data_IF_740321747196
#
_entry.id   IF_740321747196
#
_cell.length_a   1.000
_cell.length_b   1.000
_cell.length_c   1.000
_cell.angle_alpha   90.00
_cell.angle_beta   90.00
_cell.angle_gamma   90.00
#
_symmetry.space_group_name_H-M   'P 1'
#
loop_
_entity.id
_entity.type
_entity.pdbx_description
1 polymer ?
#
# COMPACT_ATOMS: atom_id res chain seq x y z
N UNK A 1 -43.94 -14.77 -59.05
CA UNK A 1 -44.67 -13.37 -58.84
C UNK A 1 -44.56 -13.47 -57.40
N UNK A 2 -43.42 -12.80 -56.72
CA UNK A 2 -42.41 -11.91 -56.54
C UNK A 2 -43.92 -10.81 -55.49
N UNK A 3 -43.41 -9.93 -55.16
CA UNK A 3 -42.50 -10.14 -54.16
C UNK A 3 -42.45 -8.71 -53.13
N UNK A 4 -43.11 -8.91 -52.05
CA UNK A 4 -43.62 -7.42 -51.08
C UNK A 4 -43.04 -8.36 -49.55
N UNK A 5 -42.15 -8.57 -49.39
CA UNK A 5 -41.26 -8.89 -48.09
C UNK A 5 -39.88 -8.43 -48.02
N UNK A 6 -39.52 -7.23 -48.31
CA UNK A 6 -38.46 -6.49 -48.29
C UNK A 6 -38.70 -4.67 -47.88
N UNK A 7 -38.07 -4.21 -46.94
CA UNK A 7 -37.70 -2.74 -46.89
C UNK A 7 -37.77 -2.72 -45.11
N UNK A 8 -37.82 -2.80 -44.32
CA UNK A 8 -37.58 -3.34 -42.63
C UNK A 8 -36.79 -3.85 -42.28
N UNK A 9 -35.63 -4.04 -42.20
CA UNK A 9 -34.48 -4.32 -42.40
C UNK A 9 -33.03 -3.31 -42.91
N UNK A 10 -33.81 -2.16 -43.25
CA UNK A 10 -32.57 -1.30 -43.86
C UNK A 10 -32.49 0.55 -43.38
N UNK A 11 -33.43 0.97 -42.10
CA UNK A 11 -33.41 1.83 -41.81
C UNK A 11 -32.80 1.93 -40.54
N UNK A 12 -32.66 1.09 -39.75
CA UNK A 12 -31.75 1.02 -38.16
C UNK A 12 -30.51 0.96 -38.31
N UNK A 13 -29.63 1.64 -39.60
CA UNK A 13 -28.50 1.40 -40.01
C UNK A 13 -27.58 2.69 -39.65
N UNK A 14 -28.00 3.63 -38.78
CA UNK A 14 -27.48 4.66 -38.33
C UNK A 14 -27.00 5.41 -36.75
N UNK A 15 -26.08 5.24 -36.55
CA UNK A 15 -26.09 5.79 -35.10
C UNK A 15 -25.09 4.42 -33.79
N UNK A 16 -24.43 3.81 -34.83
CA UNK A 16 -23.16 3.02 -33.81
C UNK A 16 -21.84 3.07 -34.10
N UNK A 17 -21.90 4.28 -34.60
CA UNK A 17 -19.82 4.15 -34.70
C UNK A 17 -19.58 5.34 -34.68
N UNK A 18 -19.24 5.44 -33.14
CA UNK A 18 -18.19 7.00 -32.63
C UNK A 18 -17.55 6.01 -31.56
N UNK A 19 -16.11 5.60 -32.21
CA UNK A 19 -15.31 4.41 -31.49
C UNK A 19 -15.14 5.43 -30.03
N UNK A 20 -14.52 3.99 -29.39
CA UNK A 20 -13.75 4.31 -28.35
C UNK A 20 -12.62 5.76 -28.64
N UNK A 21 -13.01 6.51 -27.80
CA UNK A 21 -11.80 7.42 -27.63
C UNK A 21 -10.90 6.73 -26.13
N UNK A 22 -10.21 6.48 -26.26
CA UNK A 22 -9.59 5.58 -24.88
C UNK A 22 -9.25 7.18 -24.22
N UNK A 23 -9.79 6.83 -23.04
CA UNK A 23 -9.35 7.62 -21.56
C UNK A 23 -8.29 7.12 -20.73
N UNK A 24 -6.97 6.91 -21.76
CA UNK A 24 -6.21 6.63 -20.85
C UNK A 24 -5.14 7.93 -20.08
N UNK A 25 -6.04 8.06 -19.12
CA UNK A 25 -5.91 8.85 -17.77
C UNK A 25 -5.90 8.54 -16.28
N UNK A 26 -4.82 7.42 -16.06
CA UNK A 26 -4.95 7.81 -14.38
C UNK A 26 -3.60 7.84 -13.80
N UNK A 27 -2.59 8.50 -14.46
CA UNK A 27 -0.95 8.60 -14.03
C UNK A 27 -0.99 9.56 -12.55
N UNK A 28 -1.37 10.77 -12.81
CA UNK A 28 -1.21 12.13 -12.05
C UNK A 28 -2.16 11.46 -10.68
N UNK A 29 -2.98 10.73 -10.83
CA UNK A 29 -4.16 10.04 -9.80
C UNK A 29 -3.22 9.38 -8.86
N UNK A 30 -2.42 8.72 -9.35
CA UNK A 30 -1.56 7.95 -8.47
C UNK A 30 -0.71 8.67 -7.97
N UNK A 31 0.29 9.46 -8.80
CA UNK A 31 1.09 10.40 -7.95
C UNK A 31 1.24 11.19 -7.14
N UNK A 32 -0.55 11.57 -7.11
CA UNK A 32 -0.98 12.15 -5.51
C UNK A 32 -0.74 11.16 -4.60
N UNK A 33 -1.33 10.31 -4.23
CA UNK A 33 -1.59 9.40 -3.78
C UNK A 33 -0.67 8.97 -2.91
N UNK A 34 0.66 8.34 -3.88
CA UNK A 34 1.96 7.97 -3.58
C UNK A 34 2.46 9.46 -3.08
N UNK A 35 2.47 10.50 -2.60
CA UNK A 35 2.84 11.40 -2.37
C UNK A 35 2.19 11.88 -0.83
N UNK A 36 1.50 11.14 -1.00
CA UNK A 36 0.20 11.60 0.32
C UNK A 36 0.44 10.42 0.91
N UNK A 37 0.95 8.69 0.55
CA UNK A 37 1.04 7.77 1.10
C UNK A 37 2.63 7.83 1.91
N UNK A 38 3.53 8.65 1.19
CA UNK A 38 4.43 9.00 1.42
C UNK A 38 5.01 9.33 2.64
N UNK A 39 4.08 11.25 2.51
CA UNK A 39 3.82 11.52 3.93
C UNK A 39 2.76 10.53 4.72
N UNK A 40 2.20 10.05 4.92
CA UNK A 40 2.06 9.40 5.98
C UNK A 40 2.69 8.27 7.00
N UNK A 41 3.82 7.69 5.93
CA UNK A 41 4.80 6.15 6.01
C UNK A 41 6.19 7.66 6.88
N UNK A 42 5.97 8.73 6.32
CA UNK A 42 7.26 9.90 6.79
C UNK A 42 6.54 9.99 8.54
N UNK A 43 5.17 10.59 8.53
CA UNK A 43 4.65 10.89 10.07
C UNK A 43 4.43 9.26 10.76
N UNK A 44 4.68 8.28 10.38
CA UNK A 44 4.44 7.13 11.28
C UNK A 44 6.07 6.56 11.73
N UNK A 45 7.03 6.94 10.78
CA UNK A 45 7.91 6.34 11.17
C UNK A 45 8.68 7.80 12.20
N UNK A 46 8.59 9.05 12.45
CA UNK A 46 8.66 10.01 13.26
C UNK A 46 7.84 9.74 14.16
N UNK A 47 7.20 8.34 14.38
CA UNK A 47 6.57 8.13 15.86
C UNK A 47 5.06 9.18 15.85
N UNK A 48 4.68 9.94 14.90
CA UNK A 48 3.21 10.20 15.41
C UNK A 48 2.33 9.65 14.54
N UNK A 49 1.72 8.62 15.33
CA UNK A 49 1.12 7.25 14.74
C UNK A 49 0.10 7.69 14.79
N UNK A 50 -1.25 8.61 15.23
CA UNK A 50 -2.08 8.99 15.41
C UNK A 50 -2.54 9.83 13.96
N UNK A 51 -0.97 10.76 13.60
CA UNK A 51 -1.20 11.20 12.58
C UNK A 51 -1.25 10.89 11.41
N UNK A 52 -0.29 9.68 11.38
CA UNK A 52 -0.41 8.73 10.48
C UNK A 52 -1.67 7.61 10.25
N UNK A 53 -1.85 7.60 11.71
CA UNK A 53 -3.58 6.66 11.24
C UNK A 53 -4.61 7.89 10.43
N UNK A 54 -4.88 9.12 10.66
CA UNK A 54 -5.76 9.62 9.75
C UNK A 54 -5.41 9.44 8.65
N UNK A 55 -4.39 9.67 8.01
CA UNK A 55 -4.01 10.32 6.80
C UNK A 55 -3.49 8.62 6.02
N UNK A 56 -3.58 7.37 6.47
CA UNK A 56 -3.81 6.10 5.77
C UNK A 56 -5.01 6.07 5.74
N UNK A 57 -5.91 6.41 6.86
CA UNK A 57 -7.57 6.06 7.07
C UNK A 57 -8.32 6.89 5.36
N UNK A 58 -7.39 8.34 5.08
CA UNK A 58 -8.15 8.98 4.60
C UNK A 58 -8.08 8.67 2.74
N UNK A 59 -6.82 7.54 2.92
CA UNK A 59 -6.22 7.02 1.40
C UNK A 59 -7.16 6.11 1.47
N UNK A 60 -6.89 4.76 2.46
CA UNK A 60 -8.04 4.21 2.65
C UNK A 60 -9.71 4.09 2.38
N UNK A 61 -10.02 5.09 2.38
CA UNK A 61 -11.51 5.52 1.86
C UNK A 61 -11.30 6.07 0.68
N UNK A 62 -10.21 6.55 -0.14
CA UNK A 62 -10.31 6.69 -1.29
C UNK A 62 -9.85 5.46 -2.35
N UNK A 63 -10.19 4.43 -1.40
CA UNK A 63 -9.76 2.88 -2.33
C UNK A 63 -7.97 2.90 -2.65
N UNK A 64 -7.01 3.44 -1.74
CA UNK A 64 -5.57 2.95 -2.10
C UNK A 64 -5.46 1.60 -0.81
N UNK A 65 -5.30 0.57 -1.39
CA UNK A 65 -4.79 -1.23 -1.14
C UNK A 65 -4.21 -0.64 0.20
N UNK A 66 -3.15 -0.24 0.05
CA UNK A 66 -1.75 -0.65 0.89
C UNK A 66 -2.08 0.59 2.27
N UNK A 67 -2.72 1.91 2.15
CA UNK A 67 -3.22 2.41 3.23
C UNK A 67 -4.47 1.59 4.01
N UNK A 68 -5.23 1.05 3.01
CA UNK A 68 -6.57 0.38 3.94
C UNK A 68 -5.84 -0.93 4.73
N UNK A 69 -4.91 -1.71 3.81
CA UNK A 69 -3.94 -2.68 4.84
C UNK A 69 -3.17 -2.31 5.81
N UNK A 70 -2.81 -1.09 5.91
CA UNK A 70 -2.50 -0.29 7.22
C UNK A 70 -3.34 -0.09 8.26
N UNK A 71 -4.14 0.71 7.99
CA UNK A 71 -5.16 1.26 8.45
C UNK A 71 -6.17 0.16 9.13
N UNK A 72 -6.42 -1.41 8.33
CA UNK A 72 -6.75 -2.30 8.89
C UNK A 72 -6.02 -3.16 10.00
N UNK A 73 -4.73 -3.10 9.40
CA UNK A 73 -3.52 -3.86 10.88
C UNK A 73 -3.30 -2.67 12.41
N UNK A 74 -3.30 -1.07 11.62
CA UNK A 74 -3.23 -0.66 12.93
C UNK A 74 -4.61 -0.55 13.86
N UNK A 75 -5.46 -0.20 13.44
CA UNK A 75 -6.82 -1.31 14.02
C UNK A 75 -6.69 -2.36 15.15
N UNK A 76 -6.55 -3.66 14.64
CA UNK A 76 -6.75 -4.46 14.81
C UNK A 76 -5.59 -4.55 16.15
N UNK A 77 -4.13 -4.48 15.84
CA UNK A 77 -3.05 -4.27 16.74
C UNK A 77 -2.53 -3.19 17.30
N UNK A 78 -3.47 -2.34 17.70
CA UNK A 78 -3.05 -0.64 17.60
C UNK A 78 -2.67 -1.03 19.34
N UNK A 79 -3.34 -1.39 20.18
CA UNK A 79 -3.28 -1.35 21.03
C UNK A 79 -1.83 -2.20 21.97
N UNK A 80 -1.91 -3.01 21.36
CA UNK A 80 -0.65 -4.26 21.56
C UNK A 80 0.81 -3.50 21.54
N UNK A 81 0.62 -2.73 20.12
CA UNK A 81 2.47 -2.43 19.29
C UNK A 81 2.26 -1.03 19.67
N UNK A 82 1.32 -0.60 20.50
CA UNK A 82 1.66 1.30 20.15
C UNK A 82 0.60 1.92 21.34
N UNK A 83 0.10 0.98 22.28
CA UNK A 83 -0.66 1.01 23.32
C UNK A 83 -1.74 2.61 22.88
N UNK A 84 -2.06 2.59 21.75
CA UNK A 84 -3.25 3.51 21.58
C UNK A 84 -4.26 2.66 20.44
N UNK A 85 -5.59 3.00 20.98
CA UNK A 85 -6.81 2.30 19.91
C UNK A 85 -7.33 3.75 19.28
N UNK A 86 -7.46 2.99 17.85
CA UNK A 86 -8.11 3.59 16.66
C UNK A 86 -9.60 3.46 16.71
N UNK A 87 -10.80 3.95 16.23
CA UNK A 87 -11.55 3.74 15.84
C UNK A 87 -11.96 4.12 14.30
N UNK A 88 -12.96 2.85 13.55
CA UNK A 88 -13.27 3.56 12.70
C UNK A 88 -14.57 2.49 12.49
N UNK A 89 -15.76 3.16 11.13
CA UNK A 89 -17.04 3.08 10.94
C UNK A 89 -16.72 1.55 10.37
N UNK A 90 -17.78 0.29 11.11
CA UNK A 90 -18.16 -0.62 10.67
C UNK A 90 -18.01 -0.92 9.15
N UNK A 91 -18.59 0.09 8.48
CA UNK A 91 -18.70 -0.15 6.71
C UNK A 91 -17.45 0.37 6.34
N UNK A 92 -16.75 1.23 7.38
CA UNK A 92 -14.80 1.45 6.29
C UNK A 92 -14.31 0.13 6.53
N UNK A 93 -14.47 -0.36 7.49
CA UNK A 93 -13.75 -1.55 7.82
C UNK A 93 -13.98 -2.50 6.70
N UNK A 94 -14.74 -2.91 6.65
CA UNK A 94 -15.92 -3.76 5.93
C UNK A 94 -15.16 -3.62 4.54
N UNK A 95 -15.87 -2.06 4.11
CA UNK A 95 -15.14 -1.57 2.52
C UNK A 95 -13.61 -1.40 2.43
N UNK A 96 -12.42 -1.29 3.47
CA UNK A 96 -11.71 -1.61 3.16
C UNK A 96 -11.28 -2.83 3.28
N UNK A 97 -11.77 -3.80 4.12
CA UNK A 97 -11.25 -5.50 4.07
C UNK A 97 -11.62 -6.04 2.30
N UNK A 98 -12.62 -5.76 1.96
CA UNK A 98 -12.77 -5.92 0.17
C UNK A 98 -12.01 -5.63 -0.17
N UNK A 99 -11.73 -4.12 -0.30
CA UNK A 99 -10.73 -3.17 -0.78
C UNK A 99 -9.00 -4.27 -1.31
N UNK A 100 -8.92 -4.56 0.16
CA UNK A 100 -7.16 -5.53 0.75
C UNK A 100 -7.90 -7.13 -0.50
N UNK A 101 -9.13 -7.52 0.05
CA UNK A 101 -8.92 -8.79 -0.73
C UNK A 101 -9.15 -8.87 -1.88
N UNK A 102 -9.91 -7.87 -2.95
CA UNK A 102 -9.59 -7.81 -3.98
C UNK A 102 -8.58 -7.11 -5.12
N UNK A 103 -7.70 -6.76 -3.56
CA UNK A 103 -6.80 -6.16 -4.61
C UNK A 103 -5.65 -6.85 -5.75
N UNK A 104 -5.62 -8.01 -5.60
CA UNK A 104 -4.72 -8.93 -6.79
C UNK A 104 -3.49 -8.30 -6.02
N UNK A 105 -2.91 -7.71 -7.93
CA UNK A 105 -1.47 -6.87 -7.86
C UNK A 105 -1.22 -5.26 -7.74
N UNK A 106 -2.68 -4.76 -7.19
CA UNK A 106 -2.84 -3.33 -7.59
C UNK A 106 -2.31 -2.69 -6.29
N UNK A 107 -1.57 -3.58 -5.76
CA UNK A 107 -0.52 -2.71 -4.61
C UNK A 107 0.59 -1.81 -5.02
N UNK A 108 1.35 -1.01 -3.99
CA UNK A 108 2.12 -0.77 -4.37
C UNK A 108 3.37 -1.54 -4.46
N UNK A 109 4.50 -1.36 -5.98
CA UNK A 109 5.26 -2.51 -5.83
C UNK A 109 6.12 -2.47 -4.35
N UNK A 110 6.32 -4.17 -4.16
CA UNK A 110 6.98 -4.20 -2.95
C UNK A 110 8.45 -3.16 -2.98
N UNK A 111 8.93 -2.91 -1.67
CA UNK A 111 10.50 -2.21 -1.57
C UNK A 111 11.68 -3.41 -1.89
N UNK A 112 12.51 -3.07 -2.67
CA UNK A 112 13.31 -4.18 -2.68
C UNK A 112 14.33 -4.31 -1.20
N UNK A 113 14.11 -5.37 -0.44
CA UNK A 113 14.45 -5.48 0.31
C UNK A 113 15.98 -6.12 0.68
N UNK A 114 16.98 -4.97 0.91
CA UNK A 114 18.15 -5.09 1.30
C UNK A 114 18.72 -5.35 2.44
N UNK A 115 19.00 -6.50 3.09
CA UNK A 115 19.31 -6.67 3.95
C UNK A 115 20.78 -5.83 5.02
N UNK A 116 19.91 -4.86 5.75
CA UNK A 116 21.12 -4.18 6.56
C UNK A 116 22.17 -5.19 7.28
N UNK A 117 23.13 -5.61 6.90
CA UNK A 117 23.74 -6.24 7.63
C UNK A 117 24.36 -4.89 8.77
N UNK A 118 24.08 -4.81 9.80
CA UNK A 118 24.43 -3.72 10.77
C UNK A 118 25.93 -4.19 11.63
N UNK A 119 27.18 -3.91 10.43
CA UNK A 119 28.04 -4.41 10.64
C UNK A 119 28.42 -3.17 12.32
N UNK A 120 28.50 -4.12 13.07
CA UNK A 120 29.26 -3.32 14.54
C UNK A 120 30.30 -2.82 14.42
N UNK A 121 30.80 -1.77 13.71
CA UNK A 121 31.96 -1.13 13.94
C UNK A 121 32.77 -1.10 15.30
N UNK A 122 33.18 -1.84 15.73
CA UNK A 122 33.11 -1.99 16.92
C UNK A 122 33.10 -3.00 18.28
N UNK A 123 33.88 -4.49 17.65
CA UNK A 123 34.26 -4.85 18.14
C UNK A 123 35.49 -5.22 18.89
N UNK A 124 35.86 -5.07 19.99
CA UNK A 124 36.69 -4.84 20.71
C UNK A 124 37.82 -5.16 20.83
N UNK A 125 39.64 -4.94 20.33
CA UNK A 125 40.12 -5.57 19.87
C UNK A 125 40.76 -6.67 21.09
N UNK A 126 40.47 -7.87 21.00
CA UNK A 126 41.36 -8.85 21.61
C UNK A 126 42.18 -8.44 22.80
N UNK A 127 41.96 -8.09 23.86
CA UNK A 127 43.02 -7.92 24.79
C UNK A 127 43.96 -9.12 24.61
N UNK A 128 45.11 -9.06 24.23
CA UNK A 128 45.89 -10.04 24.38
C UNK A 128 46.42 -10.41 25.85
N UNK A 129 46.22 -11.27 26.29
CA UNK A 129 46.25 -11.60 27.09
C UNK A 129 47.92 -12.33 27.73
N UNK A 130 48.39 -11.34 28.31
CA UNK A 130 50.15 -11.17 29.04
C UNK A 130 50.00 -11.90 30.17
N UNK A 131 50.84 -12.82 29.81
CA UNK A 131 51.06 -13.21 31.49
C UNK A 131 50.86 -14.48 32.52
N UNK A 132 51.06 -15.55 31.72
CA UNK A 132 51.50 -16.70 32.81
C UNK A 132 53.38 -17.55 32.69
N UNK A 133 53.90 -16.40 33.04
CA UNK A 133 54.85 -17.24 33.48
C UNK A 133 55.38 -18.39 34.55
N UNK A 134 55.12 -19.32 33.85
CA UNK A 134 55.53 -20.90 34.65
C UNK A 134 57.15 -20.70 34.94
N UNK A 135 57.29 -20.57 36.22
CA UNK A 135 58.25 -20.59 36.68
C UNK A 135 58.35 -22.06 37.12
N UNK A 136 59.13 -23.19 36.44
CA UNK A 136 59.50 -24.02 37.33
C UNK A 136 60.66 -24.94 37.67
N UNK A 137 61.33 -24.89 38.46
CA UNK A 137 62.68 -25.88 39.21
C UNK A 137 63.07 -27.10 38.16
#
# INVERSE_FOLDING_TARGET
MNAIRSNWRRVLAAVFTTALLGASLPTHASDIADREYDRAVKSFRAGRTSEAWGQFQELASRGDVDSARIALFMLNYGPALYGKQWDALPGQVEYWAQLVRNSGTSARPLPVFEPQVVSRKGAPRAAAVRGISLSAR
#
